data_IF_181949758996
#
_entry.id   IF_181949758996
#
_cell.length_a   1.000
_cell.length_b   1.000
_cell.length_c   1.000
_cell.angle_alpha   90.00
_cell.angle_beta   90.00
_cell.angle_gamma   90.00
#
_symmetry.space_group_name_H-M   'P 1'
#
loop_
_entity.id
_entity.type
_entity.pdbx_description
1 polymer ?
#
# COMPACT_ATOMS: atom_id res chain seq x y z
N UNK A 1 11.39 14.83 23.63
CA UNK A 1 11.52 15.79 22.31
C UNK A 1 10.22 14.80 21.79
N UNK A 2 8.70 15.06 22.01
CA UNK A 2 7.82 13.90 21.30
C UNK A 2 7.91 14.58 19.55
N UNK A 3 8.91 14.05 18.96
CA UNK A 3 8.62 14.17 17.28
C UNK A 3 7.01 14.85 16.94
N UNK A 4 6.47 16.05 17.21
CA UNK A 4 4.94 16.63 16.41
C UNK A 4 5.08 15.81 14.83
N UNK A 5 4.77 15.39 13.98
CA UNK A 5 4.89 14.84 12.53
C UNK A 5 3.96 16.19 12.09
N UNK A 6 4.21 16.71 11.26
CA UNK A 6 3.65 17.78 10.58
C UNK A 6 1.79 17.11 9.79
N UNK A 7 1.12 16.86 9.91
CA UNK A 7 -0.54 16.25 9.15
C UNK A 7 -0.19 16.29 7.56
N UNK A 8 0.85 17.47 7.66
CA UNK A 8 0.84 17.82 5.72
C UNK A 8 1.80 16.66 5.37
N UNK A 9 2.49 16.16 6.20
CA UNK A 9 3.46 14.89 5.73
C UNK A 9 2.79 13.67 4.89
N UNK A 10 1.59 13.46 5.83
CA UNK A 10 0.40 11.98 4.89
C UNK A 10 -0.34 12.92 3.93
N UNK A 11 -0.58 13.97 3.87
CA UNK A 11 -0.48 14.38 2.43
C UNK A 11 0.10 14.00 1.26
N UNK A 12 1.58 14.60 1.28
CA UNK A 12 2.72 13.98 0.83
C UNK A 12 3.10 12.68 0.72
N UNK A 13 2.83 11.51 1.57
CA UNK A 13 2.70 10.32 1.71
C UNK A 13 1.64 9.69 0.86
N UNK A 14 0.98 10.38 0.42
CA UNK A 14 -0.63 10.04 -0.10
C UNK A 14 -0.57 10.30 -1.79
N UNK A 15 0.40 11.40 -1.62
CA UNK A 15 0.65 11.85 -3.08
C UNK A 15 1.45 11.02 -4.05
N UNK A 16 2.79 11.04 -3.46
CA UNK A 16 3.63 9.80 -3.65
C UNK A 16 3.31 8.70 -3.78
N UNK A 17 2.58 8.03 -2.55
CA UNK A 17 1.52 7.09 -2.84
C UNK A 17 0.94 6.77 -4.53
N UNK A 18 -0.04 7.61 -4.74
CA UNK A 18 -1.20 8.06 -5.75
C UNK A 18 -0.91 7.53 -7.06
N UNK A 19 0.81 8.71 -7.22
CA UNK A 19 1.48 8.33 -8.53
C UNK A 19 2.05 7.32 -8.80
N UNK A 20 2.40 6.71 -7.43
CA UNK A 20 2.64 5.48 -7.76
C UNK A 20 1.84 4.03 -8.18
N UNK A 21 1.05 4.17 -7.61
CA UNK A 21 -0.48 2.88 -7.52
C UNK A 21 -1.15 3.35 -8.88
N UNK A 22 -1.17 4.56 -9.70
CA UNK A 22 -1.95 4.78 -11.11
C UNK A 22 -0.64 4.24 -11.48
N UNK A 23 0.40 4.57 -11.73
CA UNK A 23 1.42 3.78 -12.29
C UNK A 23 1.84 2.36 -12.78
N UNK A 24 1.41 1.84 -11.50
CA UNK A 24 1.91 0.87 -11.25
C UNK A 24 0.27 -0.08 -12.06
N UNK A 25 -0.65 0.48 -11.68
CA UNK A 25 -1.97 -0.14 -11.82
C UNK A 25 -2.03 0.25 -13.01
N UNK A 26 -1.77 1.24 -13.79
CA UNK A 26 -1.70 1.36 -15.50
C UNK A 26 -0.96 0.65 -16.76
N UNK A 27 0.55 0.03 -15.68
CA UNK A 27 1.47 -0.63 -16.10
C UNK A 27 0.71 -2.42 -16.16
N UNK A 28 0.29 -2.70 -14.98
CA UNK A 28 -0.29 -3.62 -14.79
C UNK A 28 -1.11 -4.29 -15.82
N UNK A 29 -2.36 -3.37 -16.17
CA UNK A 29 -3.10 -3.54 -16.98
C UNK A 29 -2.82 -3.43 -18.50
N UNK A 30 -1.63 -2.48 -19.08
CA UNK A 30 -1.47 -2.64 -20.34
C UNK A 30 -0.28 -3.11 -20.84
N UNK A 31 0.66 -3.21 -20.00
CA UNK A 31 2.30 -3.61 -20.43
C UNK A 31 2.57 -5.30 -19.34
N UNK A 32 2.30 -5.15 -18.64
CA UNK A 32 2.53 -6.28 -17.92
C UNK A 32 2.20 -7.51 -18.31
N UNK A 33 2.95 -8.50 -18.94
CA UNK A 33 2.32 -9.72 -19.21
C UNK A 33 3.44 -10.97 -19.24
N UNK A 34 3.08 -11.69 -17.62
CA UNK A 34 4.25 -12.20 -17.07
C UNK A 34 3.81 -13.69 -18.50
N UNK A 35 5.43 -14.57 -17.57
CA UNK A 35 4.64 -16.17 -18.16
C UNK A 35 3.96 -16.85 -17.81
N UNK A 36 3.34 -16.94 -16.82
CA UNK A 36 2.73 -17.49 -16.00
C UNK A 36 1.28 -16.87 -15.61
N UNK A 37 -0.02 -17.06 -16.60
CA UNK A 37 -1.06 -15.81 -15.85
C UNK A 37 -1.49 -15.83 -14.90
N UNK A 38 -1.08 -16.51 -13.62
CA UNK A 38 -1.63 -16.24 -12.60
C UNK A 38 -0.94 -15.48 -11.39
N UNK A 39 0.09 -14.66 -11.90
CA UNK A 39 1.05 -13.75 -11.45
C UNK A 39 0.33 -12.30 -12.18
N UNK A 40 -0.69 -12.19 -13.20
CA UNK A 40 -1.53 -11.10 -13.32
C UNK A 40 -2.26 -10.88 -12.22
N UNK A 41 -2.93 -11.50 -11.74
CA UNK A 41 -3.86 -11.71 -10.56
C UNK A 41 -2.91 -11.33 -9.64
N UNK A 42 -2.00 -11.57 -9.39
CA UNK A 42 -1.32 -11.24 -8.12
C UNK A 42 -1.16 -9.70 -8.20
N UNK A 43 -0.53 -9.26 -9.34
CA UNK A 43 -0.01 -7.79 -9.40
C UNK A 43 -1.68 -6.71 -9.25
N UNK A 44 -2.83 -7.82 -9.93
CA UNK A 44 -3.74 -6.95 -9.71
C UNK A 44 -4.41 -6.27 -8.25
N UNK A 45 -4.22 -7.55 -7.72
CA UNK A 45 -4.47 -7.85 -5.97
C UNK A 45 -3.26 -6.71 -5.42
N UNK A 46 -2.09 -6.40 -5.82
CA UNK A 46 -1.51 -5.54 -5.37
C UNK A 46 -1.66 -4.30 -5.80
N UNK A 47 -2.17 -3.91 -7.06
CA UNK A 47 -2.86 -2.49 -7.31
C UNK A 47 -4.21 -1.98 -6.48
N UNK A 48 -5.21 -2.95 -6.59
CA UNK A 48 -5.86 -2.78 -5.86
C UNK A 48 -6.20 -2.35 -4.47
N UNK A 49 -5.40 -3.28 -3.40
CA UNK A 49 -5.15 -2.81 -2.30
C UNK A 49 -4.16 -1.86 -2.21
N UNK A 50 -3.12 -1.54 -2.85
CA UNK A 50 -2.17 0.25 -2.80
C UNK A 50 -3.14 1.12 -3.33
N UNK A 51 -4.24 1.23 -4.52
CA UNK A 51 -4.82 2.23 -4.34
C UNK A 51 -5.84 2.54 -3.30
N UNK A 52 -6.35 1.40 -3.43
CA UNK A 52 -7.73 1.76 -2.25
C UNK A 52 -6.62 2.49 -0.86
N UNK A 53 -5.69 1.86 -0.39
CA UNK A 53 -5.30 2.04 1.36
C UNK A 53 -4.51 3.62 0.90
N UNK A 54 -4.13 3.83 -0.21
CA UNK A 54 -3.74 5.57 -0.78
C UNK A 54 -4.84 6.29 -0.72
N UNK A 55 -6.09 6.08 -1.30
CA UNK A 55 -6.94 7.02 -0.80
C UNK A 55 -7.42 7.06 0.55
N UNK A 56 -7.26 6.15 1.49
CA UNK A 56 -7.56 6.29 2.63
C UNK A 56 -6.19 7.08 3.18
N UNK A 57 -5.20 6.80 2.74
CA UNK A 57 -3.77 7.67 3.36
C UNK A 57 -4.24 9.46 3.46
N UNK A 58 -4.75 9.64 2.17
CA UNK A 58 -5.08 10.98 1.87
C UNK A 58 -6.07 11.84 3.24
N UNK A 59 -7.02 10.98 3.97
CA UNK A 59 -7.28 10.82 5.24
C UNK A 59 -6.93 10.92 6.56
N UNK A 60 -5.99 10.70 6.72
CA UNK A 60 -5.06 10.37 7.21
C UNK A 60 -4.57 11.99 8.34
N UNK A 61 -4.66 12.68 7.77
CA UNK A 61 -4.30 13.86 8.56
C UNK A 61 -5.63 14.83 9.49
N UNK A 62 -6.56 13.78 8.99
CA UNK A 62 -7.89 14.61 9.67
C UNK A 62 -8.53 13.85 11.02
N UNK A 63 -7.72 12.30 10.61
CA UNK A 63 -8.18 11.38 12.08
C UNK A 63 -7.60 11.70 13.29
N UNK A 64 -7.99 11.50 14.09
CA UNK A 64 -7.40 11.88 15.58
C UNK A 64 -6.01 11.14 16.36
N UNK A 65 -5.58 10.14 15.06
CA UNK A 65 -4.40 10.05 15.28
C UNK A 65 -3.56 9.40 14.26
N UNK A 66 -3.40 10.76 13.45
CA UNK A 66 -2.78 10.84 12.46
C UNK A 66 -1.43 10.31 11.62
N UNK A 67 -0.40 9.69 12.78
CA UNK A 67 0.89 9.57 12.61
C UNK A 67 0.83 7.65 12.92
N UNK A 68 -0.59 6.86 13.65
CA UNK A 68 -0.58 6.10 13.48
C UNK A 68 -1.55 5.23 12.75
N UNK A 69 -2.22 6.04 12.26
CA UNK A 69 -3.43 5.39 10.65
C UNK A 69 -2.23 5.63 9.95
N UNK A 70 -1.52 6.68 9.61
CA UNK A 70 -1.04 6.99 8.23
C UNK A 70 0.36 5.99 7.75
N UNK A 71 0.79 5.75 9.30
CA UNK A 71 2.06 4.81 9.52
C UNK A 71 1.74 3.76 8.61
N UNK A 72 0.45 2.79 9.78
CA UNK A 72 0.37 1.67 9.42
C UNK A 72 -0.29 1.47 8.13
N UNK A 73 -0.79 2.48 7.61
CA UNK A 73 -1.47 2.09 5.89
C UNK A 73 0.51 2.38 4.81
N UNK A 74 0.54 3.22 5.02
CA UNK A 74 1.82 3.24 4.11
C UNK A 74 2.90 1.85 4.63
N UNK A 75 3.11 1.41 6.12
CA UNK A 75 3.96 -0.04 6.10
C UNK A 75 2.97 -1.17 5.52
N UNK A 76 1.75 -1.12 5.70
CA UNK A 76 0.90 -2.09 4.86
C UNK A 76 0.94 -1.77 3.36
N UNK A 77 1.27 -0.83 2.79
CA UNK A 77 1.08 -0.88 1.35
C UNK A 77 2.37 -1.26 0.97
N UNK A 78 3.58 -0.89 1.46
CA UNK A 78 4.85 -1.44 1.17
C UNK A 78 5.36 -2.54 1.57
N UNK A 79 4.55 -3.18 2.56
CA UNK A 79 4.84 -4.86 2.93
C UNK A 79 3.69 -5.75 2.32
N UNK A 80 2.45 -5.39 1.95
CA UNK A 80 1.69 -6.12 1.02
C UNK A 80 1.44 -5.87 -0.18
N UNK A 81 1.28 -4.46 -0.50
CA UNK A 81 1.51 -4.10 -1.89
C UNK A 81 2.97 -4.19 -2.83
N UNK A 82 3.46 -3.59 -2.32
CA UNK A 82 5.22 -3.62 -3.08
C UNK A 82 5.45 -5.27 -2.95
N UNK A 83 5.75 -5.96 -1.69
CA UNK A 83 6.12 -7.19 -2.27
C UNK A 83 5.35 -8.84 -2.57
N UNK A 84 3.53 -8.23 -3.07
CA UNK A 84 3.36 -8.91 -4.47
C UNK A 84 3.47 -8.23 -5.33
N UNK A 85 3.77 -7.05 -5.66
CA UNK A 85 3.99 -6.35 -7.03
C UNK A 85 5.96 -6.70 -7.50
N UNK A 86 6.69 -7.00 -6.43
CA UNK A 86 7.66 -7.79 -6.88
C UNK A 86 7.93 -9.45 -6.87
N UNK A 87 6.79 -10.05 -6.10
CA UNK A 87 6.65 -11.73 -6.47
C UNK A 87 6.14 -11.51 -7.96
N UNK A 88 5.03 -10.66 -8.52
CA UNK A 88 4.20 -10.28 -9.64
C UNK A 88 5.49 -10.22 -10.63
N UNK A 89 6.29 -9.53 -10.47
CA UNK A 89 7.43 -9.54 -11.47
C UNK A 89 8.62 -9.97 -11.54
N UNK A 90 8.42 -10.63 -10.78
CA UNK A 90 9.98 -12.04 -10.72
C UNK A 90 9.51 -13.09 -11.21
N UNK A 91 8.24 -13.54 -10.83
CA UNK A 91 7.05 -14.94 -10.88
C UNK A 91 7.61 -15.29 -9.42
N UNK A 92 8.32 -15.08 -8.72
CA UNK A 92 8.36 -16.24 -7.48
C UNK A 92 7.28 -15.61 -6.27
N UNK A 93 6.93 -16.71 -6.11
CA UNK A 93 5.89 -15.93 -4.63
C UNK A 93 6.40 -16.04 -2.87
N UNK A 94 8.05 -16.13 -3.18
CA UNK A 94 9.06 -16.13 -2.35
C UNK A 94 8.93 -14.72 -2.04
N UNK A 95 9.15 -13.50 -3.04
CA UNK A 95 8.94 -12.46 -2.44
C UNK A 95 7.63 -11.90 -1.80
N UNK A 96 6.37 -12.48 -1.64
CA UNK A 96 5.04 -12.21 -0.80
C UNK A 96 5.29 -12.76 0.43
N UNK A 97 6.29 -13.21 0.87
CA UNK A 97 6.45 -13.82 2.44
C UNK A 97 6.37 -12.22 3.35
N UNK A 98 6.06 -11.10 3.31
CA UNK A 98 5.85 -9.64 3.99
C UNK A 98 5.11 -9.80 4.03
N UNK A 99 3.61 -10.17 3.40
CA UNK A 99 2.44 -9.83 2.69
C UNK A 99 1.52 -10.00 3.73
N UNK A 100 1.75 -10.84 4.52
CA UNK A 100 0.63 -11.31 5.96
C UNK A 100 0.73 -9.73 6.98
N UNK A 101 2.28 -9.54 7.35
CA UNK A 101 2.32 -8.73 7.73
C UNK A 101 1.90 -7.38 7.37
N UNK A 102 2.05 -6.97 6.91
CA UNK A 102 1.19 -5.58 5.39
C UNK A 102 -0.42 -5.70 5.72
N UNK A 103 -0.82 -7.34 5.68
CA UNK A 103 -2.61 -7.16 5.89
C UNK A 103 -2.79 -6.85 6.95
N UNK A 104 -1.71 -7.55 8.61
CA UNK A 104 -2.41 -7.21 9.58
C UNK A 104 -1.91 -5.22 10.00
N UNK A 105 -1.18 -4.96 9.10
CA UNK A 105 -0.87 -3.56 9.25
C UNK A 105 -2.25 -2.58 8.65
N UNK A 106 -2.53 -3.14 8.04
CA UNK A 106 -3.87 -2.64 7.36
C UNK A 106 -5.13 -3.06 7.98
N UNK A 107 -4.97 -3.98 8.75
CA UNK A 107 -6.16 -4.70 9.55
C UNK A 107 -6.37 -3.28 10.98
N UNK A 108 -4.53 -3.10 11.44
CA UNK A 108 -4.47 -2.45 12.51
C UNK A 108 -4.68 -0.98 12.14
N UNK A 109 -4.88 -0.49 11.35
CA UNK A 109 -4.73 0.67 10.49
C UNK A 109 -6.02 1.27 11.09
N UNK A 110 -7.29 0.66 10.60
CA UNK A 110 -8.51 0.30 10.15
C UNK A 110 -9.42 0.18 11.89
N UNK A 111 -8.71 -0.50 12.45
CA UNK A 111 -8.89 -0.57 13.86
C UNK A 111 -8.45 0.70 14.89
N UNK A 112 -7.18 1.14 14.33
CA UNK A 112 -6.68 2.81 15.29
C UNK A 112 -7.85 3.95 14.88
N UNK A 113 -9.30 3.78 13.72
CA UNK A 113 -9.64 4.37 14.05
C UNK A 113 -11.01 4.75 15.13
N UNK A 114 -11.11 3.26 15.54
CA UNK A 114 -11.95 3.34 16.96
C UNK A 114 -11.73 3.87 17.99
N UNK A 115 -10.56 4.06 17.96
CA UNK A 115 -10.46 5.26 19.08
C UNK A 115 -10.50 6.95 19.07
#
# INVERSE_FOLDING_TARGET
MVVTIDPKVWHKAAAISGIAALGLGTYGFHVFSPQNPSFREVWHTASLYHLVHTAALVGAPITKFPNIFGGLLTAGILAFSGSCYMAAYFEDRNYSLPAPFGGFAFVAAWASLLF
#
